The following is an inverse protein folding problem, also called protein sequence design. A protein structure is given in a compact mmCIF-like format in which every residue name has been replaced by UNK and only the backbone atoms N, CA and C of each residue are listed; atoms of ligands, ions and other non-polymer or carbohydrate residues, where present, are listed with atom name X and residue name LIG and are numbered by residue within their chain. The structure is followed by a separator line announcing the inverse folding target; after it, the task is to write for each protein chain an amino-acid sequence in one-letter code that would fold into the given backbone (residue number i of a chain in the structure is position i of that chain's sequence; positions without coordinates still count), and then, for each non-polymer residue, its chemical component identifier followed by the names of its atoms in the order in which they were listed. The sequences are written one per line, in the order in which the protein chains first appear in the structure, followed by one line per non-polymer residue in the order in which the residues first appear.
data_IF_310122634462
#
_entry.id   IF_310122634462
#
_cell.length_a   1.000
_cell.length_b   1.000
_cell.length_c   1.000
_cell.angle_alpha   90.00
_cell.angle_beta   90.00
_cell.angle_gamma   90.00
#
_symmetry.space_group_name_H-M   'P 1'
#
loop_
_entity.id
_entity.type
_entity.pdbx_description
1 polymer ?
#
# COMPACT_ATOMS: atom_id res chain seq x y z
N UNK A 1 -4.16 -0.07 -6.61
CA UNK A 1 -4.54 0.69 -7.62
C UNK A 1 -3.13 0.72 -7.94
N UNK A 2 -3.05 1.01 -9.87
CA UNK A 2 -2.12 2.02 -10.32
C UNK A 2 -1.59 3.18 -9.75
N UNK A 3 -0.14 3.25 -10.06
CA UNK A 3 0.39 3.95 -10.08
C UNK A 3 0.31 6.01 -10.69
N UNK A 4 0.14 5.35 -11.87
CA UNK A 4 -0.30 6.44 -12.90
C UNK A 4 -1.76 6.30 -12.87
N UNK A 5 -2.85 7.52 -12.98
CA UNK A 5 -4.50 7.36 -13.14
C UNK A 5 -3.98 8.54 -14.56
N UNK A 6 -5.50 8.40 -14.26
CA UNK A 6 -6.01 9.52 -15.75
C UNK A 6 -5.75 11.06 -15.01
N UNK A 7 -5.28 11.68 -15.60
CA UNK A 7 -5.44 13.42 -15.35
C UNK A 7 -4.18 13.64 -14.19
N UNK A 8 -2.94 13.11 -14.79
CA UNK A 8 -1.93 13.14 -13.58
C UNK A 8 -2.10 13.08 -12.68
N UNK A 9 -3.26 12.06 -11.76
CA UNK A 9 -3.15 12.13 -10.60
C UNK A 9 -2.44 10.45 -10.35
N UNK A 10 -1.80 10.73 -9.00
CA UNK A 10 -1.66 9.29 -8.62
C UNK A 10 -1.98 8.08 -8.00
N UNK A 11 -1.66 6.81 -8.03
CA UNK A 11 -2.45 5.79 -7.17
C UNK A 11 -2.07 6.44 -6.21
N UNK A 12 -0.71 6.79 -5.56
CA UNK A 12 -0.69 7.25 -4.26
C UNK A 12 -1.25 8.15 -3.23
N UNK A 13 -1.82 9.21 -3.80
CA UNK A 13 -2.58 10.33 -3.80
C UNK A 13 -3.59 9.58 -3.45
N UNK A 14 -4.33 8.75 -4.00
CA UNK A 14 -5.57 8.36 -3.70
C UNK A 14 -5.51 7.22 -2.43
N UNK A 15 -4.51 6.60 -2.27
CA UNK A 15 -4.45 5.83 -1.01
C UNK A 15 -4.42 6.41 -0.04
N UNK A 16 -3.65 7.48 0.25
CA UNK A 16 -3.83 9.03 1.39
C UNK A 16 -5.21 9.06 1.18
N UNK A 17 -5.77 9.65 0.50
CA UNK A 17 -7.08 10.18 0.78
C UNK A 17 -8.23 8.94 1.68
N UNK A 18 -7.76 7.86 0.64
CA UNK A 18 -8.21 6.92 1.48
C UNK A 18 -8.22 6.51 2.82
N UNK A 19 -6.95 6.56 3.24
CA UNK A 19 -6.81 6.91 4.82
C UNK A 19 -6.43 7.49 5.36
N UNK A 20 -6.76 9.19 5.54
CA UNK A 20 -7.18 10.21 5.73
C UNK A 20 -8.87 10.11 6.47
N UNK A 21 -9.67 8.75 5.38
CA UNK A 21 -11.12 9.06 5.63
C UNK A 21 -11.25 7.78 6.25
N UNK A 22 -10.53 6.82 5.94
CA UNK A 22 -10.67 4.91 6.97
C UNK A 22 -10.12 4.91 7.78
N UNK A 23 -8.67 5.61 8.31
CA UNK A 23 -8.12 5.94 9.33
C UNK A 23 -6.92 5.09 9.05
N UNK A 24 -6.03 4.60 10.21
CA UNK A 24 -4.59 4.28 10.04
C UNK A 24 -4.57 3.12 9.53
N UNK A 25 -5.45 2.28 10.18
CA UNK A 25 -6.04 0.41 9.71
C UNK A 25 -5.71 0.27 8.04
N UNK A 26 -6.39 1.19 7.60
CA UNK A 26 -6.85 1.16 5.96
C UNK A 26 -4.97 0.67 5.33
N UNK A 27 -4.84 -0.49 4.89
CA UNK A 27 -3.55 -1.27 4.40
C UNK A 27 -3.67 -0.57 2.53
N UNK A 28 -2.93 -0.21 1.98
CA UNK A 28 -3.14 0.18 0.50
C UNK A 28 -1.56 -0.45 -0.09
N UNK A 29 -1.76 -0.52 -1.30
CA UNK A 29 -0.52 -0.85 -2.03
C UNK A 29 -1.10 -0.77 -3.67
N UNK A 30 0.37 0.12 -3.91
CA UNK A 30 0.73 0.39 -5.73
C UNK A 30 0.86 -0.50 -6.27
N UNK A 31 0.46 -0.65 -7.64
CA UNK A 31 0.92 -1.64 -8.83
C UNK A 31 1.48 -0.99 -10.06
N UNK A 32 2.58 -0.78 -9.86
CA UNK A 32 3.20 0.05 -11.20
C UNK A 32 4.28 -0.66 -12.31
N UNK A 33 4.44 -0.29 -13.39
CA UNK A 33 5.11 -0.98 -14.19
C UNK A 33 6.58 0.07 -14.22
N UNK A 34 6.76 1.10 -13.54
CA UNK A 34 7.97 1.70 -13.44
C UNK A 34 8.08 1.29 -12.27
N UNK A 35 9.42 0.86 -12.62
CA UNK A 35 10.36 0.18 -11.13
C UNK A 35 11.06 1.27 -10.06
N UNK A 36 11.25 2.25 -10.94
CA UNK A 36 12.48 3.04 -10.19
C UNK A 36 12.45 3.06 -8.83
N UNK A 37 13.87 3.36 -7.98
CA UNK A 37 13.58 3.23 -6.09
C UNK A 37 13.14 4.19 -5.62
N UNK A 38 13.14 5.47 -6.48
CA UNK A 38 12.14 6.82 -6.02
C UNK A 38 10.86 6.01 -5.79
N UNK A 39 10.17 5.31 -6.45
CA UNK A 39 8.52 5.77 -6.66
C UNK A 39 8.66 4.62 -5.27
N UNK A 40 9.03 3.22 -5.18
CA UNK A 40 9.06 2.57 -4.41
C UNK A 40 9.56 3.37 -2.95
N UNK A 41 10.64 3.78 -2.63
CA UNK A 41 10.83 4.61 -1.49
C UNK A 41 9.68 5.92 -1.39
N UNK A 42 9.04 6.11 -1.94
CA UNK A 42 8.06 7.46 -2.13
C UNK A 42 6.30 6.43 -1.65
N UNK A 43 6.21 5.24 -1.81
CA UNK A 43 5.33 4.33 -1.86
C UNK A 43 5.66 4.22 0.03
N UNK A 44 6.73 3.31 -0.44
CA UNK A 44 6.71 2.78 1.38
C UNK A 44 6.99 3.57 2.80
N UNK A 45 7.51 5.03 2.13
CA UNK A 45 7.36 5.60 3.05
C UNK A 45 6.27 6.34 3.67
N UNK A 46 5.03 6.23 2.89
CA UNK A 46 3.91 6.34 3.11
C UNK A 46 3.23 5.43 4.26
N UNK A 47 4.15 4.15 3.81
CA UNK A 47 3.60 3.17 5.06
C UNK A 47 2.15 2.49 4.27
N UNK A 48 2.63 2.16 2.58
CA UNK A 48 1.94 1.91 1.52
C UNK A 48 2.99 0.42 1.03
N UNK A 49 2.53 -0.86 1.16
CA UNK A 49 2.81 -1.84 -0.05
C UNK A 49 3.44 -1.45 -1.51
N UNK A 50 4.21 -1.64 -1.83
CA UNK A 50 4.33 -1.76 -3.30
C UNK A 50 4.51 -3.11 -4.51
N UNK A 51 4.16 -3.22 -5.60
CA UNK A 51 4.32 -3.95 -6.62
C UNK A 51 4.44 -4.17 -8.05
N UNK A 52 5.71 -4.55 -8.36
CA UNK A 52 5.87 -4.31 -9.99
C UNK A 52 4.85 -4.87 -10.62
N UNK A 53 4.75 -4.28 -11.95
CA UNK A 53 3.76 -5.22 -13.14
C UNK A 53 4.44 -6.12 -13.84
N UNK A 54 4.13 -7.11 -14.62
CA UNK A 54 3.38 -7.79 -14.04
C UNK A 54 3.50 -8.47 -12.70
N UNK A 55 2.37 -8.38 -12.36
CA UNK A 55 2.09 -8.94 -11.14
C UNK A 55 1.69 -10.26 -10.96
N UNK A 56 3.08 -11.19 -10.19
CA UNK A 56 3.15 -12.93 -9.87
C UNK A 56 1.99 -13.12 -9.00
N UNK A 57 1.01 -14.16 -9.48
CA UNK A 57 -0.13 -14.35 -8.21
C UNK A 57 0.57 -14.82 -6.84
N UNK A 58 1.61 -15.48 -6.88
CA UNK A 58 2.65 -15.79 -5.53
C UNK A 58 2.57 -14.93 -4.64
N UNK A 59 3.26 -13.73 -5.23
CA UNK A 59 3.33 -12.38 -4.61
C UNK A 59 2.11 -11.62 -3.94
N UNK A 60 1.06 -11.34 -5.07
CA UNK A 60 0.16 -11.19 -4.33
C UNK A 60 -0.63 -11.57 -3.20
N UNK A 61 -0.32 -12.92 -3.38
CA UNK A 61 -1.31 -13.44 -2.08
C UNK A 61 -0.32 -13.33 -1.03
N UNK A 62 1.24 -13.82 -1.07
CA UNK A 62 1.95 -13.59 0.12
C UNK A 62 1.57 -11.95 1.09
N UNK A 63 1.72 -10.99 0.20
CA UNK A 63 1.36 -9.54 0.59
C UNK A 63 -0.40 -9.55 1.37
N UNK A 64 -0.93 -10.12 0.72
CA UNK A 64 -2.77 -10.02 0.75
C UNK A 64 -2.36 -10.78 2.71
N UNK A 65 -1.79 -12.45 2.57
CA UNK A 65 -1.89 -12.86 3.64
C UNK A 65 -1.13 -12.05 5.15
N UNK A 66 0.20 -11.57 4.35
CA UNK A 66 0.46 -10.74 5.38
C UNK A 66 -0.17 -9.35 5.88
N UNK A 67 -1.15 -9.04 5.62
CA UNK A 67 -1.86 -7.67 5.40
C UNK A 67 -2.75 -7.79 6.58
N UNK A 68 -3.60 -9.13 6.27
CA UNK A 68 -4.61 -9.70 6.69
C UNK A 68 -3.68 -10.12 8.04
N UNK A 69 -2.79 -10.98 8.01
CA UNK A 69 -2.16 -11.50 9.69
C UNK A 69 -1.89 -10.31 10.90
N UNK A 70 -1.57 -8.90 10.12
CA UNK A 70 -1.15 -7.51 10.60
C UNK A 70 -2.51 -7.46 11.40
N UNK A 71 -3.41 -7.39 10.58
CA UNK A 71 -4.47 -6.51 11.53
C UNK A 71 -4.80 -7.90 12.29
N UNK A 72 -4.81 -9.16 12.32
CA UNK A 72 -5.64 -9.80 13.22
C UNK A 72 -4.04 -9.92 14.95
N UNK A 73 -3.37 -9.05 14.70
CA UNK A 73 -2.34 -9.14 15.72
C UNK A 73 -3.35 -7.99 16.75
N UNK A 74 -3.77 -7.98 18.08
CA UNK A 74 -4.27 -7.08 18.65
C UNK A 74 -2.97 -6.11 19.01
N UNK A 75 -3.13 -4.76 19.17
CA UNK A 75 -1.84 -3.70 19.64
C UNK A 75 -2.27 -4.24 21.22
N UNK A 76 -1.29 -4.70 21.67
CA UNK A 76 -0.84 -5.16 22.87
C UNK A 76 -0.80 -3.47 23.59
N UNK A 77 -1.95 -2.85 24.58
CA UNK A 77 -1.96 -1.76 25.14
C UNK A 77 -0.84 -0.55 24.96
N UNK A 78 -1.67 0.53 24.76
CA UNK A 78 -0.53 1.90 24.56
C UNK A 78 -0.80 2.10 26.78
N UNK A 79 0.58 2.52 27.33
CA UNK A 79 0.29 2.85 28.34
C UNK A 79 -0.48 4.25 29.23
N UNK A 80 -1.30 4.48 29.84
CA UNK A 80 -2.14 5.76 30.69
C UNK A 80 -0.70 5.94 31.55
#
# INVERSE_FOLDING_TARGET
TDFHLDRGQTGLEVLQQCRLRLGQEFAGVVISADRTTAIQERVKTQGFAYLSKPVKPLKLRALLNQITQQQKKPRLSEPV
#
